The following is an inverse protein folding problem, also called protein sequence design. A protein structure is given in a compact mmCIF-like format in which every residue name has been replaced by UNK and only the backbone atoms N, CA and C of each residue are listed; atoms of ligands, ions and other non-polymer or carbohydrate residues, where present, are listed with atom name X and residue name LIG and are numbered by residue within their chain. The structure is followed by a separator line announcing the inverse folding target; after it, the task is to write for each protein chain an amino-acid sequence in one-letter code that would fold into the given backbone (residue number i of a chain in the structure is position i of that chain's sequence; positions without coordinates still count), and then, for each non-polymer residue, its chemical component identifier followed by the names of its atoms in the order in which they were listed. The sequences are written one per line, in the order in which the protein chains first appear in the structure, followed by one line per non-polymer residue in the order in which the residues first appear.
data_IF_804217444555
#
_entry.id   IF_804217444555
#
_cell.length_a   1.000
_cell.length_b   1.000
_cell.length_c   1.000
_cell.angle_alpha   90.00
_cell.angle_beta   90.00
_cell.angle_gamma   90.00
#
_symmetry.space_group_name_H-M   'P 1'
#
loop_
_entity.id
_entity.type
_entity.pdbx_description
1 polymer ?
#
# COMPACT_ATOMS: atom_id res chain seq x y z
N UNK A 1 6.48 4.84 -7.27
CA UNK A 1 5.90 5.81 -8.62
C UNK A 1 4.68 4.68 -8.70
N UNK A 2 3.39 6.05 -8.81
CA UNK A 2 2.15 5.36 -8.79
C UNK A 2 1.53 5.68 -10.07
N UNK A 3 0.68 4.97 -10.72
CA UNK A 3 -0.05 5.72 -12.33
C UNK A 3 -1.43 5.45 -12.08
N UNK A 4 -2.18 6.76 -12.17
CA UNK A 4 -3.38 7.05 -11.87
C UNK A 4 -4.41 5.92 -12.44
N UNK A 5 -5.13 4.69 -11.63
CA UNK A 5 -6.19 3.30 -12.47
C UNK A 5 -6.88 4.11 -13.61
N UNK A 6 -7.01 3.65 -14.74
CA UNK A 6 -7.97 4.01 -15.49
C UNK A 6 -9.55 3.86 -15.17
N UNK A 7 -9.72 2.63 -13.75
CA UNK A 7 -11.19 2.02 -14.05
C UNK A 7 -10.80 1.62 -12.34
N UNK A 8 -11.75 1.31 -11.58
CA UNK A 8 -11.68 0.77 -10.14
C UNK A 8 -11.09 1.89 -9.30
N UNK A 9 -11.70 1.12 -8.11
CA UNK A 9 -11.09 2.17 -6.96
C UNK A 9 -9.83 1.29 -6.31
N UNK A 10 -8.77 0.49 -6.67
CA UNK A 10 -7.72 0.13 -6.63
C UNK A 10 -6.56 0.70 -6.85
N UNK A 11 -5.44 1.39 -6.26
CA UNK A 11 -4.25 2.16 -6.40
C UNK A 11 -3.04 0.69 -6.18
N UNK A 12 -2.70 0.61 -7.57
CA UNK A 12 -1.01 -0.24 -7.81
C UNK A 12 -0.27 0.19 -7.32
N UNK A 13 1.06 -0.17 -6.02
CA UNK A 13 2.06 1.25 -6.08
C UNK A 13 3.16 0.51 -6.02
N UNK A 14 4.25 0.39 -6.19
CA UNK A 14 5.89 -0.20 -5.90
C UNK A 14 6.17 0.02 -4.37
N UNK A 15 6.44 -1.23 -3.75
CA UNK A 15 7.40 -0.96 -2.51
C UNK A 15 8.57 -0.31 -2.47
N UNK A 16 9.35 0.07 -1.59
CA UNK A 16 10.76 0.73 -1.75
C UNK A 16 11.68 -0.61 -1.33
N UNK A 17 13.16 -0.61 -2.14
CA UNK A 17 13.90 -1.79 -2.37
C UNK A 17 13.99 -2.44 -1.08
N UNK A 18 14.13 -3.43 -0.98
CA UNK A 18 15.30 -4.53 0.01
C UNK A 18 14.05 -4.67 0.94
N UNK A 19 12.98 -4.38 0.21
CA UNK A 19 11.48 -5.46 1.62
C UNK A 19 10.86 -6.29 0.17
N UNK A 20 10.36 -7.12 0.88
CA UNK A 20 9.46 -7.95 -0.11
C UNK A 20 7.94 -7.51 0.59
N UNK A 21 7.14 -7.80 -0.61
CA UNK A 21 5.78 -7.48 -0.38
C UNK A 21 4.85 -8.05 0.59
N UNK A 22 5.40 -8.81 1.46
CA UNK A 22 4.39 -9.05 2.41
C UNK A 22 5.51 -8.73 3.69
N UNK A 23 6.48 -8.07 4.11
CA UNK A 23 7.18 -7.91 5.14
C UNK A 23 6.97 -6.59 5.03
N UNK A 24 7.27 -5.37 3.60
CA UNK A 24 6.57 -4.29 3.95
C UNK A 24 5.34 -4.05 4.36
N UNK A 25 4.09 -4.88 3.94
CA UNK A 25 2.64 -4.00 4.19
C UNK A 25 2.69 -4.97 5.98
N UNK A 26 3.42 -5.49 6.18
CA UNK A 26 2.96 -6.30 7.75
C UNK A 26 4.11 -5.44 8.54
N UNK A 27 4.85 -4.42 8.14
CA UNK A 27 5.93 -3.46 9.15
C UNK A 27 4.38 -2.26 9.17
N UNK A 28 3.94 -2.39 8.12
CA UNK A 28 3.17 -0.69 8.22
C UNK A 28 2.29 -0.96 8.82
N UNK A 29 1.32 -2.53 9.03
CA UNK A 29 0.19 -2.82 9.75
C UNK A 29 0.85 -2.22 11.24
N UNK A 30 1.96 -3.34 11.80
CA UNK A 30 2.73 -2.87 12.71
C UNK A 30 2.68 -1.91 13.73
N UNK A 31 3.61 -0.89 12.65
CA UNK A 31 4.57 0.16 13.06
C UNK A 31 2.91 1.74 12.58
N UNK A 32 2.31 1.13 12.28
CA UNK A 32 0.91 2.72 11.92
C UNK A 32 -0.09 2.70 12.05
N UNK A 33 -0.73 0.95 12.48
CA UNK A 33 -2.06 0.82 12.40
C UNK A 33 -2.54 0.88 10.90
N UNK A 34 -1.68 0.80 9.89
CA UNK A 34 -2.86 1.12 8.68
C UNK A 34 -2.52 -0.31 7.61
N UNK A 35 -3.17 -1.19 6.95
CA UNK A 35 -3.54 -2.22 6.32
C UNK A 35 -3.22 -1.99 5.34
N UNK A 36 -2.13 -2.57 4.12
CA UNK A 36 -2.53 -2.89 2.39
C UNK A 36 -2.17 -4.08 2.26
N UNK A 37 -2.40 -4.23 1.12
CA UNK A 37 -2.27 -5.73 0.85
C UNK A 37 -1.15 -6.04 0.02
N UNK A 38 -0.27 -7.25 0.52
CA UNK A 38 1.07 -7.05 -0.27
C UNK A 38 0.50 -7.93 -2.02
N UNK A 39 1.15 -7.59 -2.57
CA UNK A 39 1.12 -8.19 -4.54
C UNK A 39 1.40 -9.19 -4.82
N UNK A 40 2.29 -9.44 -3.91
CA UNK A 40 2.67 -10.81 -3.64
C UNK A 40 1.59 -12.12 -3.65
N UNK A 41 -0.06 -11.50 -3.17
CA UNK A 41 -1.08 -12.41 -3.09
C UNK A 41 -1.64 -12.32 -4.59
N UNK A 42 -1.29 -11.63 -5.54
CA UNK A 42 -2.14 -11.79 -6.66
C UNK A 42 -0.83 -12.65 -7.49
N UNK A 43 0.13 -13.14 -6.97
CA UNK A 43 1.31 -14.04 -7.79
C UNK A 43 2.86 -13.94 -7.69
N UNK A 44 3.78 -14.36 -8.45
CA UNK A 44 4.89 -13.95 -8.55
C UNK A 44 5.30 -12.79 -9.48
N UNK A 45 4.62 -12.10 -10.15
CA UNK A 45 4.24 -10.86 -10.75
C UNK A 45 4.16 -9.70 -10.23
N UNK A 46 3.45 -9.84 -8.98
CA UNK A 46 2.58 -9.02 -7.75
C UNK A 46 4.21 -8.65 -6.43
N UNK A 47 5.01 -9.21 -7.23
CA UNK A 47 6.19 -9.38 -5.66
C UNK A 47 6.49 -7.94 -6.54
N UNK A 48 7.26 -7.12 -4.99
CA UNK A 48 7.93 -5.75 -5.23
C UNK A 48 6.40 -4.64 -5.27
N UNK A 49 5.59 -4.94 -5.26
CA UNK A 49 4.01 -4.23 -5.16
C UNK A 49 3.59 -4.64 -3.94
N UNK A 50 2.35 -3.10 -3.66
CA UNK A 50 1.04 -3.15 -2.92
C UNK A 50 -0.05 -2.80 -3.59
N UNK A 51 -1.13 -2.89 -3.07
CA UNK A 51 -2.29 -2.65 -3.44
C UNK A 51 -2.82 -1.70 -2.62
N UNK A 52 -3.68 -0.77 -2.49
CA UNK A 52 -4.56 -0.46 -1.83
C UNK A 52 -5.88 0.05 -2.07
N UNK A 53 -7.01 0.23 -1.20
CA UNK A 53 -8.07 0.08 -1.71
C UNK A 53 -9.00 1.53 -1.25
N UNK A 54 -9.68 2.46 -2.46
CA UNK A 54 -10.22 3.71 -1.92
C UNK A 54 -11.53 3.19 -1.55
N UNK A 55 -12.11 2.40 -0.66
CA UNK A 55 -13.47 2.02 -0.55
C UNK A 55 -13.51 2.52 0.88
N UNK A 56 -12.93 3.23 1.49
CA UNK A 56 -13.13 4.19 3.17
C UNK A 56 -13.40 5.79 2.52
N UNK A 57 -13.97 6.20 3.37
CA UNK A 57 -14.37 7.67 3.32
C UNK A 57 -13.11 8.70 3.60
N UNK A 58 -13.14 9.27 2.95
CA UNK A 58 -12.10 10.18 2.38
C UNK A 58 -11.25 10.39 3.69
N UNK A 59 -11.90 10.58 4.79
CA UNK A 59 -11.15 11.46 5.81
C UNK A 59 -10.16 10.60 6.19
N UNK A 60 -10.68 8.99 6.60
CA UNK A 60 -10.07 8.34 7.01
C UNK A 60 -8.81 7.46 6.03
N UNK A 61 -9.32 7.51 4.49
CA UNK A 61 -7.45 7.25 3.94
C UNK A 61 -7.30 8.72 3.82
N UNK A 62 -6.99 9.47 3.96
CA UNK A 62 -6.69 10.42 4.09
C UNK A 62 -5.43 10.55 5.42
N UNK A 63 -6.06 10.34 6.57
CA UNK A 63 -5.50 10.21 7.86
C UNK A 63 -4.70 8.36 7.79
N UNK A 64 -4.66 7.98 7.00
CA UNK A 64 -3.87 6.57 6.79
C UNK A 64 -2.90 7.36 5.99
N UNK A 65 -2.90 7.62 4.88
CA UNK A 65 -1.81 8.48 3.80
C UNK A 65 -0.79 9.09 4.44
N UNK A 66 -1.24 10.20 5.75
CA UNK A 66 -0.34 10.95 6.50
C UNK A 66 0.64 9.54 7.54
N UNK A 67 -0.22 9.24 7.83
CA UNK A 67 0.60 8.17 8.55
C UNK A 67 1.87 7.42 7.96
N UNK A 68 1.55 7.30 6.72
CA UNK A 68 2.67 6.51 5.64
C UNK A 68 3.18 7.40 5.64
N UNK A 69 3.22 8.56 5.19
CA UNK A 69 3.82 9.43 4.61
C UNK A 69 4.83 9.77 5.77
N UNK A 70 4.54 9.93 7.12
CA UNK A 70 5.41 10.17 8.15
C UNK A 70 6.74 8.97 8.31
N UNK A 71 5.82 8.12 8.65
CA UNK A 71 6.43 6.83 8.33
C UNK A 71 7.49 6.33 7.26
N UNK A 72 7.74 7.10 5.72
CA UNK A 72 8.51 6.85 4.76
C UNK A 72 9.31 7.63 4.85
N UNK A 73 9.11 8.98 5.41
CA UNK A 73 10.07 10.30 5.94
C UNK A 73 11.36 9.73 6.73
#
# INVERSE_FOLDING_TARGET
EVDTPKATFYVWARIPKGYTSHDFCFKILDEIAVWMIPGSMYGKYGEGYLRIALTHPVERLEEAMQRLKKFLS
#
